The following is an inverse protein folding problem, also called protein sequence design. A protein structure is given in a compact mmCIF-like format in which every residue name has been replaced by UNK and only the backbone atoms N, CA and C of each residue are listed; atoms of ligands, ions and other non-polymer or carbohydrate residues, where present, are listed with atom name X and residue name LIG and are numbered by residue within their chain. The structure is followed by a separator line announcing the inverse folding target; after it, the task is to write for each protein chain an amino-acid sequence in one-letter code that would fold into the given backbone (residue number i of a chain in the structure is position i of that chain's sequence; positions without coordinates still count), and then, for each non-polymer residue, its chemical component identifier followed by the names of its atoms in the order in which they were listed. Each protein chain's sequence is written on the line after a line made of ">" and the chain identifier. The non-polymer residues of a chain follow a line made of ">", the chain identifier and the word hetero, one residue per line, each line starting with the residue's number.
data_IF_399025228315
#
_entry.id   IF_399025228315
#
_cell.length_a   1.000
_cell.length_b   1.000
_cell.length_c   1.000
_cell.angle_alpha   90.00
_cell.angle_beta   90.00
_cell.angle_gamma   90.00
#
_symmetry.space_group_name_H-M   'P 1'
#
loop_
_entity.id
_entity.type
_entity.pdbx_description
1 polymer ?
#
# COMPACT_ATOMS: atom_id res chain seq x y z
N UNK A 1 3.79 -28.09 13.75
CA UNK A 1 3.15 -27.75 12.48
C UNK A 1 3.23 -26.92 11.61
N UNK A 2 4.35 -27.18 10.02
CA UNK A 2 4.73 -25.86 9.81
C UNK A 2 3.40 -25.61 8.41
N UNK A 3 2.80 -24.48 8.70
CA UNK A 3 1.21 -23.89 8.17
C UNK A 3 1.86 -23.94 6.55
N UNK A 4 1.90 -24.67 5.82
CA UNK A 4 2.02 -24.40 4.06
C UNK A 4 1.06 -23.80 3.30
N UNK A 5 -0.46 -23.58 3.49
CA UNK A 5 -1.05 -22.51 3.56
C UNK A 5 -1.99 -21.66 3.95
N UNK A 6 -2.39 -20.71 3.80
CA UNK A 6 -3.29 -19.72 4.90
C UNK A 6 -3.10 -18.38 4.55
N UNK A 7 -3.63 -17.08 4.32
CA UNK A 7 -3.29 -15.85 4.09
C UNK A 7 -3.30 -15.70 5.49
N UNK A 8 -2.33 -14.85 5.76
CA UNK A 8 -2.07 -13.98 6.94
C UNK A 8 -1.83 -12.43 6.78
N UNK A 9 -2.41 -11.62 7.47
CA UNK A 9 -1.94 -10.33 8.06
C UNK A 9 -0.74 -10.37 9.09
N UNK A 10 -0.25 -9.39 8.59
CA UNK A 10 1.13 -8.68 9.79
C UNK A 10 0.88 -7.58 10.47
N UNK A 11 1.23 -7.19 11.68
CA UNK A 11 0.63 -6.33 11.91
C UNK A 11 1.84 -5.16 11.23
N UNK A 12 1.41 -3.89 11.32
CA UNK A 12 1.46 -2.39 11.00
C UNK A 12 1.52 -1.09 11.63
N UNK A 13 2.75 -0.57 11.81
CA UNK A 13 2.70 0.37 12.58
C UNK A 13 2.05 1.72 12.17
N UNK A 14 1.74 1.14 10.61
CA UNK A 14 0.96 2.68 10.03
C UNK A 14 -0.56 2.61 10.30
N UNK A 15 -1.18 1.34 9.97
CA UNK A 15 -2.66 1.14 10.02
C UNK A 15 -2.79 -0.21 10.38
N UNK A 16 -2.28 -0.59 11.68
CA UNK A 16 -2.68 -1.67 12.51
C UNK A 16 -2.40 -3.18 11.52
N UNK A 17 -2.64 -3.01 10.66
CA UNK A 17 -2.85 -4.30 9.62
C UNK A 17 -2.32 -4.03 8.38
N UNK A 18 -1.26 -5.19 7.72
CA UNK A 18 -0.87 -5.02 6.24
C UNK A 18 -1.09 -6.73 5.55
N UNK A 19 -1.50 -6.74 4.14
CA UNK A 19 -1.00 -8.19 3.84
C UNK A 19 -0.03 -7.89 3.13
N UNK A 20 0.91 -9.05 3.00
CA UNK A 20 2.00 -8.95 2.33
C UNK A 20 2.53 -10.13 1.52
N UNK A 21 3.54 -10.12 0.68
CA UNK A 21 3.78 -11.05 -0.07
C UNK A 21 5.44 -11.23 -0.32
N UNK A 22 6.13 -11.78 -0.67
CA UNK A 22 7.96 -11.60 -1.02
C UNK A 22 8.05 -11.19 -2.47
N UNK A 23 9.36 -10.10 -2.05
CA UNK A 23 8.97 -9.30 -2.82
C UNK A 23 10.19 -9.59 -4.14
N UNK A 24 10.43 -10.70 -3.77
CA UNK A 24 11.65 -11.73 -5.24
C UNK A 24 10.67 -12.11 -6.23
N UNK A 25 9.48 -12.44 -5.67
CA UNK A 25 8.78 -12.64 -6.83
C UNK A 25 7.10 -12.32 -7.25
N UNK A 26 7.19 -10.97 -7.03
CA UNK A 26 5.55 -10.57 -6.88
C UNK A 26 5.73 -8.55 -7.17
N UNK A 27 6.97 -8.28 -6.65
CA UNK A 27 7.63 -7.04 -7.74
C UNK A 27 8.18 -6.16 -8.60
N UNK A 28 7.29 -6.91 -9.66
CA UNK A 28 7.93 -6.88 -11.02
C UNK A 28 8.65 -5.66 -11.72
N UNK A 29 8.18 -4.98 -11.35
CA UNK A 29 8.42 -3.53 -12.20
C UNK A 29 9.38 -2.63 -10.90
N UNK A 30 9.96 -3.34 -10.09
CA UNK A 30 10.87 -3.01 -8.53
C UNK A 30 12.25 -1.93 -9.77
N UNK A 31 12.57 -0.64 -9.51
CA UNK A 31 13.86 -0.11 -10.08
C UNK A 31 14.95 -0.57 -8.84
N UNK A 32 15.96 -0.13 -9.62
CA UNK A 32 17.29 -0.37 -8.91
C UNK A 32 17.59 0.30 -7.04
N UNK A 33 16.93 1.58 -7.20
CA UNK A 33 17.00 2.77 -6.05
C UNK A 33 15.62 1.75 -4.99
N UNK A 34 14.87 1.13 -5.96
CA UNK A 34 13.54 0.85 -4.78
C UNK A 34 14.67 -0.50 -4.25
N UNK A 35 14.74 -1.46 -5.07
CA UNK A 35 15.53 -2.64 -5.11
C UNK A 35 16.37 -2.12 -3.48
N UNK A 36 17.29 -1.39 -3.29
CA UNK A 36 18.18 -1.39 -2.74
C UNK A 36 17.61 -0.56 -1.24
N UNK A 37 16.55 0.68 -1.28
CA UNK A 37 15.97 1.36 -0.10
C UNK A 37 15.00 0.76 0.37
N UNK A 38 14.54 -0.63 -0.49
CA UNK A 38 13.37 -1.60 0.12
C UNK A 38 13.54 -1.67 1.70
N UNK A 39 12.36 -1.17 1.96
CA UNK A 39 11.74 -1.15 3.62
C UNK A 39 11.68 -2.83 3.93
N UNK A 40 11.33 -3.59 3.16
CA UNK A 40 11.73 -5.29 3.58
C UNK A 40 13.02 -5.50 3.94
N UNK A 41 14.12 -4.62 3.43
CA UNK A 41 15.83 -5.26 4.01
C UNK A 41 15.70 -4.65 5.39
N UNK A 42 14.81 -4.07 6.03
CA UNK A 42 14.43 -4.07 7.50
C UNK A 42 14.63 -5.24 8.39
N UNK A 43 15.40 -4.76 9.98
CA UNK A 43 16.14 -6.23 10.46
C UNK A 43 14.82 -7.43 10.80
N UNK A 44 13.46 -5.80 11.14
CA UNK A 44 11.58 -6.63 11.05
C UNK A 44 11.61 -7.80 9.99
N UNK A 45 11.94 -7.49 8.76
CA UNK A 45 11.95 -8.54 7.65
C UNK A 45 12.54 -9.60 7.50
N UNK A 46 13.75 -9.98 7.78
CA UNK A 46 15.04 -10.59 7.45
C UNK A 46 14.86 -12.09 8.25
N UNK A 47 14.20 -11.76 9.43
CA UNK A 47 13.99 -13.61 9.77
C UNK A 47 12.97 -14.41 9.23
N UNK A 48 13.49 -15.70 9.00
CA UNK A 48 13.37 -16.81 7.95
C UNK A 48 11.13 -16.84 8.85
N UNK A 49 11.59 -16.92 10.05
CA UNK A 49 9.72 -16.67 10.65
C UNK A 49 8.93 -15.64 9.49
N UNK A 50 9.63 -14.39 9.22
CA UNK A 50 9.35 -13.33 8.91
C UNK A 50 8.70 -13.45 7.03
N UNK A 51 9.80 -14.46 6.22
CA UNK A 51 9.77 -14.73 5.08
C UNK A 51 9.21 -15.74 4.65
N UNK A 52 8.81 -16.85 5.56
CA UNK A 52 7.51 -17.77 5.18
C UNK A 52 6.38 -17.60 5.41
N UNK A 53 5.94 -15.96 6.30
CA UNK A 53 5.04 -16.25 6.20
C UNK A 53 4.09 -15.17 4.75
N UNK A 54 4.85 -14.60 4.37
CA UNK A 54 4.70 -13.96 2.89
C UNK A 54 5.04 -14.82 1.67
N UNK A 55 5.81 -16.29 1.94
CA UNK A 55 6.05 -16.77 1.04
C UNK A 55 4.28 -18.00 1.13
N UNK A 56 4.36 -18.56 2.09
CA UNK A 56 2.74 -18.78 3.04
C UNK A 56 1.13 -18.11 1.86
N UNK A 57 1.45 -16.92 2.37
CA UNK A 57 0.82 -16.18 1.72
C UNK A 57 0.91 -15.83 -0.01
N UNK A 58 2.10 -16.09 -0.63
CA UNK A 58 2.37 -15.80 -1.89
C UNK A 58 1.99 -17.56 -2.76
N UNK A 59 2.33 -18.60 -1.89
CA UNK A 59 1.77 -20.01 -2.20
C UNK A 59 0.35 -19.84 -2.48
N UNK A 60 -0.49 -20.04 -1.12
CA UNK A 60 -1.86 -19.68 -1.13
C UNK A 60 -2.40 -19.31 -2.23
N UNK A 61 -2.00 -17.71 -2.52
CA UNK A 61 -2.75 -16.68 -3.72
C UNK A 61 -2.68 -17.64 -4.87
N UNK A 62 -1.42 -18.26 -5.60
CA UNK A 62 -1.18 -18.63 -6.54
C UNK A 62 -2.38 -20.39 -6.30
N UNK A 63 -2.46 -20.73 -4.93
CA UNK A 63 -3.08 -22.21 -5.76
C UNK A 63 -4.29 -22.02 -5.66
N UNK A 64 -4.76 -20.62 -4.96
CA UNK A 64 -6.38 -20.29 -5.02
C UNK A 64 -6.72 -19.91 -6.81
N UNK A 65 -5.49 -18.90 -7.37
CA UNK A 65 -6.27 -18.72 -8.55
C UNK A 65 -5.72 -19.61 -9.16
N UNK A 66 -5.19 -20.54 -9.44
CA UNK A 66 -4.73 -21.73 -10.42
C UNK A 66 -6.12 -22.71 -10.09
N UNK A 67 -6.92 -22.88 -8.98
CA UNK A 67 -8.35 -23.41 -8.80
C UNK A 67 -9.22 -22.96 -9.31
N UNK A 68 -9.78 -21.63 -9.21
CA UNK A 68 -10.86 -20.88 -9.11
C UNK A 68 -10.67 -19.65 -9.64
N UNK A 69 -9.53 -18.97 -10.08
CA UNK A 69 -9.51 -17.40 -10.59
C UNK A 69 -9.16 -16.26 -9.34
N UNK A 70 -9.35 -15.35 -9.39
CA UNK A 70 -9.92 -14.31 -9.01
C UNK A 70 -10.50 -14.31 -7.87
N UNK A 71 -11.84 -15.38 -8.18
CA UNK A 71 -13.29 -14.71 -7.59
C UNK A 71 -12.94 -16.06 -5.95
N UNK A 72 -11.96 -17.30 -6.36
CA UNK A 72 -11.97 -18.16 -5.63
C UNK A 72 -11.19 -17.34 -4.30
N UNK A 73 -10.22 -16.58 -4.90
CA UNK A 73 -8.96 -15.79 -4.31
C UNK A 73 -9.59 -15.14 -3.32
N UNK A 74 -10.62 -14.05 -3.90
CA UNK A 74 -11.37 -12.87 -2.94
C UNK A 74 -12.30 -13.00 -2.26
N UNK A 75 -12.54 -15.09 -2.54
CA UNK A 75 -13.06 -15.16 -1.18
C UNK A 75 -12.52 -15.33 -0.04
N UNK A 76 -11.18 -16.18 -0.07
CA UNK A 76 -10.52 -16.11 0.99
C UNK A 76 -9.87 -14.98 1.39
N UNK A 77 -9.65 -13.84 0.51
CA UNK A 77 -9.31 -12.49 1.38
C UNK A 77 -10.72 -11.32 1.60
N UNK A 78 -11.50 -12.01 1.63
CA UNK A 78 -12.47 -11.75 2.25
C UNK A 78 -11.84 -11.94 3.66
N UNK A 79 -12.86 -13.11 4.05
CA UNK A 79 -11.99 -13.68 5.67
C UNK A 79 -11.19 -12.87 5.92
N UNK A 80 -10.03 -12.80 5.33
CA UNK A 80 -9.28 -12.02 6.02
C UNK A 80 -9.14 -10.75 6.43
N UNK A 81 -9.67 -10.01 5.30
CA UNK A 81 -10.36 -8.62 5.94
C UNK A 81 -11.10 -8.60 6.67
N UNK A 82 -11.85 -9.51 6.92
CA UNK A 82 -12.76 -9.51 8.37
C UNK A 82 -12.75 -9.87 9.80
N UNK A 83 -11.16 -10.55 9.56
CA UNK A 83 -10.26 -10.80 10.62
C UNK A 83 -9.82 -9.37 11.25
N UNK A 84 -9.65 -8.37 10.31
CA UNK A 84 -8.86 -7.22 10.66
C UNK A 84 -10.00 -6.05 11.23
N UNK A 85 -11.61 -6.69 11.82
CA UNK A 85 -12.38 -5.29 11.90
C UNK A 85 -11.49 -5.26 13.21
N UNK A 86 -12.27 -3.47 13.89
CA UNK A 86 -12.34 -3.41 15.05
C UNK A 86 -13.04 -4.07 16.21
N UNK A 87 -12.50 -4.47 17.41
CA UNK A 87 -13.21 -5.06 17.96
C UNK A 87 -14.35 -5.09 18.44
N UNK A 88 -14.61 -3.22 18.62
CA UNK A 88 -16.07 -2.61 18.96
C UNK A 88 -16.62 -2.98 17.46
N UNK A 89 -16.29 -3.02 16.24
CA UNK A 89 -16.94 -2.85 15.20
C UNK A 89 -18.60 -3.12 15.37
N UNK A 90 -18.96 -4.69 15.88
CA UNK A 90 -20.10 -5.05 16.00
C UNK A 90 -21.07 -4.20 16.78
N UNK A 91 -20.62 -3.77 17.63
CA UNK A 91 -21.00 -3.08 19.13
C UNK A 91 -21.57 -1.19 18.77
N UNK A 92 -20.37 -0.61 17.59
CA UNK A 92 -20.92 0.61 16.88
C UNK A 92 -21.99 0.38 16.04
N UNK A 93 -21.51 -0.63 15.52
CA UNK A 93 -22.55 -0.43 14.16
C UNK A 93 -23.92 -0.72 14.67
N UNK A 94 -24.79 -1.71 16.12
CA UNK A 94 -25.83 -2.08 17.01
C UNK A 94 -26.06 -0.54 17.35
N UNK A 95 -25.07 0.66 18.16
CA UNK A 95 -25.21 1.54 18.67
C UNK A 95 -25.15 2.94 17.47
N UNK A 96 -25.18 2.64 16.61
CA UNK A 96 -24.71 3.62 15.44
C UNK A 96 -23.60 4.82 15.41
N UNK A 97 -22.65 4.42 16.14
CA UNK A 97 -21.61 5.21 16.72
C UNK A 97 -20.32 4.80 15.78
N UNK A 98 -19.12 5.29 15.78
CA UNK A 98 -17.89 4.79 15.14
C UNK A 98 -17.38 4.39 16.21
N UNK A 99 -16.55 3.21 15.16
CA UNK A 99 -15.51 2.44 16.11
C UNK A 99 -14.71 2.93 16.23
N UNK A 100 -13.91 2.74 18.16
CA UNK A 100 -12.54 3.01 18.46
C UNK A 100 -11.55 3.33 17.49
N UNK A 101 -11.47 2.39 17.12
CA UNK A 101 -10.31 3.14 15.93
C UNK A 101 -10.92 2.54 13.90
N UNK A 102 -11.11 3.07 13.14
CA UNK A 102 -11.28 2.73 11.62
C UNK A 102 -10.87 1.63 11.39
N UNK A 103 -11.73 0.64 10.08
CA UNK A 103 -11.50 -0.22 10.07
C UNK A 103 -10.73 0.02 8.83
N UNK A 104 -9.54 -0.40 8.58
CA UNK A 104 -8.24 -0.05 7.74
C UNK A 104 -7.48 -1.38 7.35
N UNK A 105 -7.06 -1.76 6.33
CA UNK A 105 -6.23 -2.26 5.72
C UNK A 105 -5.21 -1.98 4.67
N UNK A 106 -3.90 -2.25 5.19
CA UNK A 106 -2.91 -1.60 3.64
C UNK A 106 -2.52 -2.77 3.03
N UNK A 107 -2.51 -2.83 1.50
CA UNK A 107 -2.47 -4.25 0.93
C UNK A 107 -0.87 -3.66 0.69
N UNK A 108 -0.12 -4.86 1.01
CA UNK A 108 1.14 -4.71 1.04
C UNK A 108 1.90 -3.39 1.60
N UNK A 109 2.75 -4.37 2.39
CA UNK A 109 3.83 -3.73 3.42
C UNK A 109 5.33 -4.01 2.54
N UNK A 110 5.13 -4.95 2.48
CA UNK A 110 6.27 -5.39 1.68
C UNK A 110 5.60 -6.54 0.25
N UNK A 111 6.42 -6.55 -0.79
CA UNK A 111 6.02 -7.19 -1.84
C UNK A 111 4.72 -6.28 -2.98
N UNK A 112 4.32 -6.40 -4.15
CA UNK A 112 3.56 -5.84 -5.24
C UNK A 112 2.94 -6.07 -6.27
N UNK A 113 1.57 -6.22 -6.60
CA UNK A 113 0.69 -6.76 -7.42
C UNK A 113 1.46 -7.04 -8.16
N UNK A 114 1.32 -8.53 -9.31
CA UNK A 114 2.10 -9.12 -10.11
C UNK A 114 1.34 -9.75 -11.55
N UNK A 115 0.39 -9.70 -11.04
CA UNK A 115 -1.20 -10.18 -12.40
C UNK A 115 -2.58 -9.63 -11.97
N UNK A 116 -3.35 -9.39 -13.47
CA UNK A 116 -3.98 -9.31 -13.50
C UNK A 116 -5.52 -9.56 -12.73
N UNK A 117 -4.92 -11.23 -12.61
CA UNK A 117 -5.89 -11.95 -11.45
C UNK A 117 -5.92 -11.88 -10.23
N UNK A 118 -4.50 -11.67 -9.97
CA UNK A 118 -4.39 -11.26 -8.40
C UNK A 118 -4.38 -9.50 -7.88
N UNK A 119 -4.79 -8.80 -9.13
CA UNK A 119 -5.50 -7.49 -8.81
C UNK A 119 -6.63 -7.60 -8.71
N UNK A 120 -7.36 -8.42 -9.44
CA UNK A 120 -8.90 -8.33 -9.63
C UNK A 120 -9.57 -9.19 -8.44
N UNK A 121 -8.72 -10.33 -7.57
CA UNK A 121 -8.69 -10.55 -6.60
C UNK A 121 -9.39 -9.54 -5.55
N UNK A 122 -8.30 -8.96 -5.26
CA UNK A 122 -8.58 -7.97 -4.32
C UNK A 122 -9.58 -6.30 -4.66
N UNK A 123 -9.83 -6.27 -5.87
CA UNK A 123 -11.18 -5.23 -6.23
C UNK A 123 -12.03 -6.25 -6.03
N UNK A 124 -12.35 -7.50 -6.28
CA UNK A 124 -13.87 -8.08 -5.69
C UNK A 124 -14.20 -8.03 -4.50
N UNK A 125 -12.77 -8.18 -3.36
CA UNK A 125 -12.71 -8.38 -2.29
C UNK A 125 -12.80 -6.79 -1.74
N UNK A 126 -12.47 -5.75 -2.63
CA UNK A 126 -12.86 -4.42 -1.78
C UNK A 126 -13.95 -3.95 -1.87
N UNK A 127 -14.12 -4.41 -3.17
CA UNK A 127 -16.24 -4.27 -3.22
C UNK A 127 -16.84 -4.73 -2.39
N UNK A 128 -16.60 -5.89 -1.69
CA UNK A 128 -17.68 -6.32 -0.63
C UNK A 128 -17.29 -6.17 0.29
N UNK A 129 -16.47 -5.35 0.80
CA UNK A 129 -15.92 -4.70 2.21
C UNK A 129 -16.52 -2.95 2.01
N UNK A 130 -17.22 -2.48 1.90
CA UNK A 130 -17.55 -1.17 1.42
C UNK A 130 -17.00 -0.16 3.12
N UNK A 131 -17.22 -1.25 4.43
CA UNK A 131 -16.72 -0.52 5.38
C UNK A 131 -15.58 -0.30 5.60
N UNK A 132 -14.79 -0.82 4.97
CA UNK A 132 -13.02 -1.30 5.24
C UNK A 132 -11.93 -0.04 4.09
N UNK A 133 -12.02 0.79 4.97
CA UNK A 133 -10.92 1.50 4.05
C UNK A 133 -9.34 0.91 3.40
N UNK A 134 -9.07 0.81 2.39
CA UNK A 134 -7.66 -0.02 1.97
C UNK A 134 -6.80 1.78 1.04
N UNK A 135 -5.09 1.31 1.24
CA UNK A 135 -4.89 1.95 0.15
C UNK A 135 -3.26 0.86 0.23
N UNK A 136 -2.59 1.34 -1.00
CA UNK A 136 -1.75 0.62 -1.75
C UNK A 136 -0.71 1.73 -2.03
N UNK A 137 0.51 1.03 -1.94
CA UNK A 137 1.45 1.32 -2.77
C UNK A 137 2.17 0.48 -4.11
N UNK A 138 1.84 0.81 -5.15
CA UNK A 138 2.26 0.08 -6.47
C UNK A 138 3.58 0.77 -7.28
N UNK A 139 4.48 -0.39 -8.36
CA UNK A 139 5.18 0.33 -8.89
C UNK A 139 5.20 -0.84 -10.19
N UNK A 140 3.91 -1.15 -10.17
CA UNK A 140 3.76 -2.19 -11.05
C UNK A 140 2.50 -1.37 -12.27
N UNK A 141 3.13 -0.37 -12.95
CA UNK A 141 1.96 0.68 -13.84
C UNK A 141 3.22 0.62 -15.09
N UNK A 142 4.73 -0.12 -15.66
CA UNK A 142 4.73 -0.42 -16.66
C UNK A 142 3.97 -2.04 -17.49
N UNK A 143 3.81 -2.48 -16.86
CA UNK A 143 3.24 -3.81 -17.19
C UNK A 143 1.45 -3.53 -17.27
N UNK A 144 1.02 -3.37 -18.88
CA UNK A 144 -0.06 -2.29 -19.27
C UNK A 144 -1.57 -3.21 -18.91
N UNK A 145 -1.50 -4.72 -18.76
CA UNK A 145 -2.52 -5.19 -18.57
C UNK A 145 -2.86 -5.51 -16.79
N UNK A 146 -1.99 -5.42 -15.93
CA UNK A 146 -1.84 -5.30 -14.66
C UNK A 146 -2.00 -3.99 -14.23
N UNK A 147 -1.55 -3.00 -15.04
CA UNK A 147 -2.11 -1.98 -14.04
C UNK A 147 -3.28 -1.24 -14.95
N UNK A 148 -3.48 -1.60 -15.86
CA UNK A 148 -5.25 -1.61 -16.40
C UNK A 148 -6.03 -2.02 -15.16
N UNK A 149 -6.09 -3.13 -14.84
CA UNK A 149 -6.71 -3.95 -13.57
C UNK A 149 -6.55 -3.16 -12.52
N UNK A 150 -5.57 -2.51 -11.96
CA UNK A 150 -4.80 -1.97 -11.09
C UNK A 150 -6.08 -0.53 -10.76
N UNK A 151 -6.15 0.46 -11.54
CA UNK A 151 -6.48 1.33 -12.10
C UNK A 151 -8.11 1.20 -11.60
N UNK A 152 -8.54 -0.19 -11.65
CA UNK A 152 -9.85 -0.32 -11.30
C UNK A 152 -10.32 -0.66 -10.23
N UNK A 153 -9.03 -1.51 -9.23
CA UNK A 153 -9.13 -1.34 -7.58
C UNK A 153 -8.77 0.35 -7.45
N UNK A 154 -8.27 0.85 -7.82
CA UNK A 154 -7.67 2.56 -7.41
C UNK A 154 -8.84 3.32 -7.22
N UNK A 155 -10.07 2.88 -8.31
CA UNK A 155 -11.11 3.34 -8.20
C UNK A 155 -12.30 3.60 -7.62
N UNK A 156 -12.30 2.44 -6.77
CA UNK A 156 -12.86 2.30 -5.80
C UNK A 156 -13.06 3.00 -4.56
N UNK A 157 -14.29 3.31 -4.33
CA UNK A 157 -14.04 4.77 -3.14
C UNK A 157 -13.92 4.31 -2.04
N UNK A 158 -13.99 3.50 -1.17
CA UNK A 158 -12.86 2.85 -0.31
C UNK A 158 -11.44 2.05 -0.37
N UNK A 159 -10.85 2.55 -1.63
CA UNK A 159 -9.70 2.60 -1.28
C UNK A 159 -8.79 3.32 -2.39
N UNK A 160 -7.42 3.69 -1.86
CA UNK A 160 -6.88 4.77 -2.16
C UNK A 160 -5.39 4.35 -3.10
N UNK A 161 -5.14 4.01 -4.23
CA UNK A 161 -3.85 3.52 -4.92
C UNK A 161 -2.61 5.15 -5.59
N UNK A 162 -1.33 4.49 -5.08
CA UNK A 162 -0.04 5.22 -4.85
C UNK A 162 0.32 4.40 -6.20
N UNK A 163 0.99 5.37 -6.75
CA UNK A 163 1.98 5.13 -7.85
C UNK A 163 3.19 5.51 -6.97
N UNK A 164 4.10 4.60 -7.04
CA UNK A 164 5.58 4.95 -6.30
C UNK A 164 6.27 5.17 -7.26
N UNK A 165 6.86 6.55 -7.25
CA UNK A 165 7.82 6.83 -7.98
C UNK A 165 9.14 7.00 -7.48
N UNK A 166 10.49 6.99 -7.87
CA UNK A 166 12.06 7.43 -7.67
C UNK A 166 12.55 8.01 -8.97
N UNK A 167 13.97 8.28 -8.86
CA UNK A 167 14.21 9.06 -9.77
C UNK A 167 14.27 7.91 -11.50
N UNK A 168 14.44 6.71 -10.95
CA UNK A 168 14.81 5.85 -12.15
C UNK A 168 13.52 5.84 -12.59
N UNK A 169 12.42 6.03 -11.98
CA UNK A 169 10.75 5.55 -12.75
C UNK A 169 9.55 6.69 -12.91
N UNK A 170 10.34 7.77 -12.93
CA UNK A 170 9.24 9.37 -12.43
C UNK A 170 8.41 9.74 -13.73
N UNK A 171 9.39 9.57 -14.60
CA UNK A 171 8.67 9.65 -16.19
C UNK A 171 7.68 9.05 -16.47
N UNK A 172 7.53 7.23 -16.18
CA UNK A 172 7.20 6.54 -16.05
C UNK A 172 5.61 6.78 -15.70
N UNK A 173 5.83 6.60 -14.43
CA UNK A 173 4.79 7.20 -12.85
C UNK A 173 4.30 8.42 -13.35
N UNK A 174 4.70 9.71 -14.21
CA UNK A 174 4.02 10.48 -14.28
C UNK A 174 2.84 10.58 -15.54
N UNK A 175 3.41 9.43 -16.63
CA UNK A 175 2.70 9.10 -18.56
C UNK A 175 1.43 8.09 -17.34
N UNK A 176 1.48 7.26 -16.85
CA UNK A 176 0.87 6.12 -16.02
C UNK A 176 -0.49 7.02 -15.57
N UNK A 177 -0.18 7.93 -14.45
CA UNK A 177 -1.30 9.22 -14.08
C UNK A 177 -2.19 10.33 -15.40
N UNK A 178 -1.36 10.53 -16.60
CA UNK A 178 -1.71 10.96 -17.63
C UNK A 178 -3.19 9.95 -18.42
N UNK A 179 -2.34 8.87 -18.36
CA UNK A 179 -3.54 7.54 -19.09
C UNK A 179 -4.37 6.89 -18.38
N UNK A 180 -4.56 6.93 -17.06
CA UNK A 180 -5.86 6.77 -16.68
C UNK A 180 -6.25 8.03 -15.41
N UNK A 181 -6.78 9.06 -15.81
CA UNK A 181 -7.50 10.47 -15.24
C UNK A 181 -8.53 9.93 -14.36
N UNK A 182 -9.27 8.91 -14.98
CA UNK A 182 -10.45 8.19 -14.10
C UNK A 182 -10.26 7.16 -12.81
N UNK A 183 -8.88 7.07 -12.89
CA UNK A 183 -8.38 6.25 -11.13
C UNK A 183 -7.98 7.11 -10.47
N UNK A 184 -8.22 7.24 -9.27
CA UNK A 184 -8.01 8.10 -8.31
C UNK A 184 -6.58 8.34 -7.66
N UNK A 185 -5.68 8.19 -8.51
CA UNK A 185 -3.83 7.51 -8.47
C UNK A 185 -3.53 9.47 -7.77
N UNK A 186 -3.03 8.66 -6.91
CA UNK A 186 -1.95 10.05 -6.18
C UNK A 186 -0.37 9.16 -6.02
N UNK A 187 0.41 10.78 -6.60
CA UNK A 187 1.98 9.79 -6.71
C UNK A 187 2.58 9.90 -5.06
N UNK A 188 3.27 8.79 -4.91
CA UNK A 188 4.17 8.89 -3.88
C UNK A 188 5.73 8.30 -3.93
N UNK A 189 6.16 9.64 -3.91
CA UNK A 189 7.82 10.21 -4.22
C UNK A 189 8.86 9.44 -3.12
N UNK A 190 9.46 8.31 -3.42
CA UNK A 190 10.72 7.83 -2.56
C UNK A 190 11.83 8.61 -2.93
N UNK A 191 11.79 9.59 -2.25
CA UNK A 191 12.85 10.53 -2.35
C UNK A 191 14.49 9.66 -1.65
N UNK A 192 15.65 9.60 -2.72
CA UNK A 192 17.12 9.43 -2.88
C UNK A 192 17.84 10.27 -2.74
N UNK A 193 19.01 10.05 -2.60
CA UNK A 193 20.14 11.15 -2.25
C UNK A 193 19.81 11.93 -4.12
N UNK A 194 19.90 11.37 -5.12
CA UNK A 194 19.55 11.10 -6.96
C UNK A 194 18.41 12.27 -6.97
N UNK A 195 17.49 12.00 -6.29
CA UNK A 195 16.40 12.82 -6.94
C UNK A 195 16.39 14.30 -6.64
N UNK A 196 16.34 15.29 -7.56
CA UNK A 196 16.70 16.42 -7.77
C UNK A 196 14.94 16.71 -7.87
N UNK A 197 14.24 18.39 -6.84
CA UNK A 197 13.27 18.85 -7.06
C UNK A 197 12.73 18.96 -8.11
N UNK A 198 13.79 19.95 -9.09
CA UNK A 198 13.62 19.91 -10.60
C UNK A 198 12.91 19.31 -11.68
N UNK A 199 13.09 17.85 -11.36
CA UNK A 199 12.21 16.90 -12.17
C UNK A 199 10.54 16.93 -11.68
N UNK A 200 10.28 17.51 -10.47
CA UNK A 200 9.17 17.66 -10.43
C UNK A 200 8.33 18.40 -10.37
N UNK A 201 9.46 20.13 -10.32
CA UNK A 201 8.62 20.92 -10.19
C UNK A 201 7.61 20.99 -11.94
N UNK A 202 7.90 20.75 -12.96
CA UNK A 202 6.98 20.66 -14.00
C UNK A 202 5.76 20.17 -13.74
N UNK A 203 5.64 18.56 -13.34
CA UNK A 203 4.40 17.97 -13.06
C UNK A 203 3.31 18.31 -11.82
N UNK A 204 4.58 19.07 -10.95
CA UNK A 204 3.12 19.85 -9.73
C UNK A 204 1.58 20.38 -10.10
N UNK A 205 1.47 21.04 -10.85
CA UNK A 205 1.23 21.47 -11.62
C UNK A 205 -0.39 21.10 -11.95
N UNK A 206 -0.06 19.99 -13.21
CA UNK A 206 -1.07 19.40 -13.69
C UNK A 206 -1.28 17.98 -12.26
N UNK A 207 -0.68 17.82 -11.28
CA UNK A 207 -1.26 16.80 -10.86
C UNK A 207 -1.83 17.22 -9.35
N UNK A 208 -1.45 18.32 -9.01
CA UNK A 208 -2.34 19.06 -7.60
C UNK A 208 -1.11 18.39 -6.97
N UNK A 209 -0.50 19.93 -5.74
CA UNK A 209 0.22 19.44 -4.66
C UNK A 209 -0.30 18.42 -3.78
N UNK A 210 -0.98 18.67 -3.60
CA UNK A 210 -1.99 17.93 -2.50
C UNK A 210 -2.23 16.26 -2.62
N UNK A 211 -1.74 16.22 -4.27
CA UNK A 211 -1.89 14.84 -4.53
C UNK A 211 -0.61 13.87 -4.88
N UNK A 212 0.58 15.15 -4.64
CA UNK A 212 2.31 14.64 -4.62
C UNK A 212 2.44 14.47 -2.86
N UNK A 213 3.10 13.06 -2.52
CA UNK A 213 3.61 13.15 -1.24
C UNK A 213 4.64 12.43 -1.68
N UNK A 214 5.65 13.18 -0.49
CA UNK A 214 7.39 12.95 -0.66
C UNK A 214 7.07 11.76 1.19
N UNK A 215 8.19 11.20 0.46
CA UNK A 215 8.63 10.25 1.57
C UNK A 215 10.32 10.24 1.25
N UNK A 216 11.37 10.99 2.06
CA UNK A 216 12.06 11.14 2.34
C UNK A 216 12.91 9.06 2.50
N UNK A 217 13.73 9.20 2.62
CA UNK A 217 14.33 8.42 3.06
C UNK A 217 15.00 7.95 4.66
N UNK A 218 14.28 6.89 5.28
CA UNK A 218 14.60 7.05 6.16
C UNK A 218 14.80 5.58 6.88
N UNK A 219 15.95 5.12 6.96
CA UNK A 219 16.59 3.66 6.98
C UNK A 219 17.49 3.52 7.76
N UNK A 220 17.30 2.38 8.61
CA UNK A 220 19.29 2.30 9.14
C UNK A 220 20.17 3.45 10.01
N UNK A 221 19.79 4.38 10.27
CA UNK A 221 20.33 5.89 10.44
C UNK A 221 20.59 6.73 9.91
N UNK A 222 20.30 5.90 8.24
CA UNK A 222 20.50 7.26 7.55
C UNK A 222 19.50 7.64 7.07
N UNK A 223 19.45 8.83 7.33
CA UNK A 223 18.43 9.92 6.54
C UNK A 223 19.08 10.46 5.81
N UNK A 224 17.94 11.22 4.92
CA UNK A 224 17.79 12.31 4.03
C UNK A 224 17.06 13.55 4.39
N UNK A 225 17.45 14.53 4.45
CA UNK A 225 16.55 15.96 4.52
C UNK A 225 14.99 16.27 3.29
N UNK A 226 13.97 16.27 4.46
CA UNK A 226 12.93 16.16 3.76
C UNK A 226 13.16 17.54 2.50
N UNK A 227 12.31 17.46 1.04
CA UNK A 227 11.85 18.58 0.23
C UNK A 227 11.77 19.72 1.13
N UNK A 228 11.34 20.80 0.57
CA UNK A 228 10.87 21.97 1.04
C UNK A 228 9.26 21.49 1.05
N UNK A 229 9.04 21.75 1.80
CA UNK A 229 7.16 21.83 2.17
C UNK A 229 5.97 23.14 1.30
N UNK A 230 6.97 23.69 1.26
CA UNK A 230 6.22 24.96 0.49
C UNK A 230 6.04 24.22 -1.24
N UNK A 231 7.14 23.22 -1.51
CA UNK A 231 6.77 22.98 -3.01
C UNK A 231 6.17 21.52 -2.91
N UNK A 232 6.60 20.66 -2.05
CA UNK A 232 6.22 19.09 -1.39
C UNK A 232 5.73 19.08 -0.57
N UNK A 233 4.46 18.21 -0.42
CA UNK A 233 4.22 17.67 1.06
C UNK A 233 4.82 16.64 1.26
N UNK A 234 5.65 16.40 2.57
CA UNK A 234 5.95 15.33 3.35
C UNK A 234 5.28 14.73 3.60
N UNK A 235 5.32 13.25 3.99
CA UNK A 235 4.81 12.35 4.61
C UNK A 235 4.24 12.68 6.26
N UNK A 236 3.31 13.44 6.69
CA UNK A 236 3.27 13.97 8.11
C UNK A 236 3.51 12.84 9.13
N UNK A 237 3.47 11.46 9.08
CA UNK A 237 4.31 10.49 9.88
C UNK A 237 5.64 10.35 9.54
N UNK A 238 6.37 11.07 8.62
CA UNK A 238 7.69 11.07 8.53
C UNK A 238 8.77 11.99 9.45
N UNK A 239 7.45 13.29 8.97
CA UNK A 239 8.57 14.69 9.36
C UNK A 239 8.09 14.50 10.76
N UNK A 240 6.97 13.85 11.89
CA UNK A 240 7.21 13.57 13.15
C UNK A 240 5.36 14.43 13.51
N UNK A 241 4.84 14.92 12.49
CA UNK A 241 3.09 15.59 13.07
C UNK A 241 2.52 14.38 13.15
N UNK A 242 2.59 13.18 13.27
CA UNK A 242 1.55 11.79 12.89
C UNK A 242 2.18 10.86 13.79
N UNK A 243 2.81 11.02 15.25
CA UNK A 243 2.99 10.04 15.68
C UNK A 243 2.46 8.92 16.18
N UNK A 244 3.22 7.80 16.13
CA UNK A 244 2.76 6.45 16.78
C UNK A 244 2.46 6.55 18.37
N UNK A 245 1.47 6.00 18.93
CA UNK A 245 1.63 5.80 20.22
C UNK A 245 1.72 4.28 20.49
N UNK A 246 1.69 3.87 21.62
CA UNK A 246 1.70 2.19 21.85
C UNK A 246 0.51 1.88 22.51
N UNK A 247 -0.58 2.85 22.83
CA UNK A 247 -2.36 2.43 23.24
C UNK A 247 -2.80 1.58 21.84
N UNK A 248 -2.93 0.36 22.06
CA UNK A 248 -4.07 -0.05 20.78
C UNK A 248 -5.19 0.06 20.64
N UNK A 249 -5.91 1.30 21.33
CA UNK A 249 -7.09 1.75 21.34
C UNK A 249 -6.83 3.10 20.54
N UNK A 250 -6.09 3.67 20.22
CA UNK A 250 -5.33 4.97 19.56
C UNK A 250 -5.61 4.51 18.00
N UNK A 251 -6.25 5.51 17.14
CA UNK A 251 -5.97 5.39 15.53
C UNK A 251 -4.31 5.34 15.52
N UNK A 252 -3.59 4.46 14.62
CA UNK A 252 -2.33 4.66 14.25
C UNK A 252 -2.36 6.01 13.63
N UNK A 253 -1.43 6.02 12.63
CA UNK A 253 -0.80 7.67 12.24
C UNK A 253 -1.44 7.79 10.75
N UNK A 254 -1.43 6.63 9.75
CA UNK A 254 -1.98 6.31 8.96
C UNK A 254 -3.45 6.37 8.65
N UNK A 255 -4.51 5.75 9.83
CA UNK A 255 -5.33 6.43 9.95
C UNK A 255 -6.46 7.13 10.41
N UNK A 256 -5.66 7.92 10.54
CA UNK A 256 -6.19 9.60 10.76
C UNK A 256 -5.53 10.48 9.62
N UNK A 257 -4.53 10.49 8.67
CA UNK A 257 -3.88 10.72 7.52
C UNK A 257 -5.16 11.12 6.27
N UNK A 258 -5.29 12.35 5.84
CA UNK A 258 -6.41 12.10 5.01
C UNK A 258 -5.73 11.85 3.75
N UNK A 259 -4.37 11.95 3.47
CA UNK A 259 -3.34 11.83 2.41
C UNK A 259 -3.37 10.19 2.19
N UNK A 260 -3.27 9.37 3.38
CA UNK A 260 -3.18 7.81 2.90
C UNK A 260 -4.72 7.10 2.71
N UNK A 261 -5.39 7.63 3.36
CA UNK A 261 -7.01 7.21 3.37
C UNK A 261 -7.71 7.77 1.73
N UNK A 262 -8.21 6.96 1.50
CA UNK A 262 -9.32 7.23 0.68
C UNK A 262 -10.64 8.37 0.97
N UNK A 263 -10.72 9.32 -0.13
CA UNK A 263 -11.29 10.54 0.91
C UNK A 263 -12.98 10.45 -0.55
#
# INVERSE_FOLDING_TARGET
>A
MKRTYGLELTNNSKVSWAFSLPRSKTCIDATEICKKLCYGRGIRYQSQAQKDKRERNYRTVELLLKNGGPELLAQNLVHLIDSARPRDWLTSKLMKTKPDVPWTLRIHDVGDFYSTDYSRAWQIAVCERPECDFWFYTRSFQTPAVYKSLGELASLPNCQGWLSVDADNLSQGLLALCNQPAARWKLAILQSKDLQLEHLQDAIPEIGKANIINFPYHHGGRNIAAFNQQVVTSCPAIVGDLKLTNDPHTSRPCQLCSYCLPG
#
